data_IF_612626535309
#
_entry.id   IF_612626535309
#
_cell.length_a   1.000
_cell.length_b   1.000
_cell.length_c   1.000
_cell.angle_alpha   90.00
_cell.angle_beta   90.00
_cell.angle_gamma   90.00
#
_symmetry.space_group_name_H-M   'P 1'
#
loop_
_entity.id
_entity.type
_entity.pdbx_description
1 polymer ?
#
# COMPACT_ATOMS: atom_id res chain seq x y z
N UNK A 1 62.65 -21.63 -29.02
CA UNK A 1 61.66 -22.00 -28.77
C UNK A 1 60.20 -21.25 -27.45
N UNK A 2 59.86 -19.87 -28.13
CA UNK A 2 58.66 -19.60 -26.90
C UNK A 2 57.36 -20.16 -27.40
N UNK A 3 57.30 -20.49 -25.80
CA UNK A 3 55.78 -20.83 -25.62
C UNK A 3 55.56 -19.44 -24.73
N UNK A 4 53.85 -19.29 -25.63
CA UNK A 4 52.79 -18.17 -25.34
C UNK A 4 52.16 -18.91 -24.72
N UNK A 5 52.33 -18.00 -23.16
CA UNK A 5 50.85 -18.55 -22.27
C UNK A 5 49.86 -17.39 -22.75
N UNK A 6 48.53 -18.17 -23.47
CA UNK A 6 47.29 -17.33 -23.89
C UNK A 6 46.46 -17.10 -22.45
N UNK A 7 46.32 -16.13 -21.37
CA UNK A 7 45.96 -15.83 -20.78
C UNK A 7 44.34 -16.01 -20.99
N UNK A 8 43.61 -16.53 -20.56
CA UNK A 8 41.79 -16.12 -21.08
C UNK A 8 41.18 -15.59 -20.00
N UNK A 9 41.09 -14.29 -20.00
CA UNK A 9 40.24 -13.18 -19.20
C UNK A 9 39.05 -13.78 -18.78
N UNK A 10 38.41 -14.51 -17.95
CA UNK A 10 36.66 -14.64 -18.13
C UNK A 10 35.97 -13.33 -17.58
N UNK A 11 34.96 -13.26 -18.54
CA UNK A 11 34.37 -11.74 -18.37
C UNK A 11 33.59 -11.91 -16.98
N UNK A 12 33.80 -11.61 -16.14
CA UNK A 12 32.96 -11.21 -14.82
C UNK A 12 31.60 -10.79 -15.06
N UNK A 13 30.86 -12.02 -14.89
CA UNK A 13 29.00 -11.57 -15.34
C UNK A 13 28.95 -10.96 -13.94
N UNK A 14 28.60 -9.52 -14.20
CA UNK A 14 27.73 -8.32 -13.43
C UNK A 14 26.38 -9.10 -12.80
N UNK A 15 26.26 -10.06 -12.00
CA UNK A 15 24.73 -10.01 -11.77
C UNK A 15 24.19 -8.84 -10.77
N UNK A 16 23.24 -8.02 -11.60
CA UNK A 16 23.06 -6.20 -11.39
C UNK A 16 21.98 -7.21 -9.85
N UNK A 17 21.80 -6.63 -8.50
CA UNK A 17 21.12 -7.31 -7.25
C UNK A 17 19.75 -7.09 -7.77
N UNK A 18 19.28 -6.42 -8.27
CA UNK A 18 17.50 -6.44 -9.20
C UNK A 18 16.65 -7.43 -8.98
N UNK A 19 17.21 -8.59 -8.97
CA UNK A 19 16.43 -9.78 -9.58
C UNK A 19 16.08 -10.23 -8.20
N UNK A 20 16.90 -9.77 -6.99
CA UNK A 20 16.38 -10.68 -5.62
C UNK A 20 15.34 -9.93 -5.04
N UNK A 21 14.91 -8.52 -5.84
CA UNK A 21 13.52 -8.19 -4.52
C UNK A 21 12.16 -8.31 -5.87
N UNK A 22 11.69 -9.23 -6.80
CA UNK A 22 10.77 -8.78 -7.89
C UNK A 22 9.99 -10.32 -7.59
N UNK A 23 10.30 -11.25 -5.98
CA UNK A 23 9.56 -12.54 -5.92
C UNK A 23 9.43 -11.94 -4.11
N UNK A 24 9.83 -11.38 -3.56
CA UNK A 24 9.71 -10.91 -2.14
C UNK A 24 7.73 -10.80 -1.95
N UNK A 25 7.26 -11.59 -1.59
CA UNK A 25 5.61 -11.04 -1.45
C UNK A 25 5.41 -10.11 -0.63
N UNK A 26 6.17 -9.43 0.31
CA UNK A 26 6.32 -8.40 0.99
C UNK A 26 6.51 -6.77 0.58
N UNK A 27 7.31 -7.30 -0.71
CA UNK A 27 7.93 -5.96 -1.57
C UNK A 27 6.83 -5.76 -2.76
N UNK A 28 5.66 -6.58 -2.99
CA UNK A 28 4.76 -6.45 -3.86
C UNK A 28 3.61 -5.41 -3.81
N UNK A 29 3.48 -4.34 -4.35
CA UNK A 29 2.59 -3.14 -4.04
C UNK A 29 1.13 -4.08 -3.79
N UNK A 30 0.41 -3.56 -2.46
CA UNK A 30 -0.87 -4.64 -2.01
C UNK A 30 -1.83 -3.89 -3.45
N UNK A 31 -2.25 -3.29 -4.34
CA UNK A 31 -2.91 -2.90 -4.57
C UNK A 31 -2.39 -2.88 -6.66
N UNK A 32 -3.46 -3.23 -7.25
CA UNK A 32 -3.29 -2.95 -8.71
C UNK A 32 -3.88 -1.57 -9.32
N UNK A 33 -2.84 -0.98 -9.71
CA UNK A 33 -4.03 0.83 -10.12
C UNK A 33 -3.42 1.01 -11.79
N UNK A 34 -4.71 1.25 -12.70
CA UNK A 34 -4.45 1.82 -14.12
C UNK A 34 -4.81 3.03 -13.90
N UNK A 35 -4.04 3.89 -14.71
CA UNK A 35 -4.86 5.44 -14.92
C UNK A 35 -4.97 5.98 -13.36
N UNK A 36 -4.81 5.70 -12.52
CA UNK A 36 -4.87 6.22 -10.94
C UNK A 36 -6.16 6.14 -10.60
N UNK A 37 -7.03 5.62 -11.13
CA UNK A 37 -8.31 5.34 -10.64
C UNK A 37 -9.20 4.14 -10.69
N UNK A 38 -9.00 3.33 -11.72
CA UNK A 38 -9.21 2.23 -11.76
C UNK A 38 -8.25 0.65 -10.86
N UNK A 39 -8.72 -0.03 -10.27
CA UNK A 39 -7.90 -0.68 -9.59
C UNK A 39 -8.59 -1.83 -9.32
N UNK A 40 -8.39 -2.52 -8.74
CA UNK A 40 -8.48 -4.05 -8.41
C UNK A 40 -9.80 -3.90 -7.22
N UNK A 41 -10.42 -5.29 -7.25
CA UNK A 41 -11.89 -5.46 -6.43
C UNK A 41 -11.80 -5.25 -5.14
N UNK A 42 -10.89 -5.59 -4.52
CA UNK A 42 -9.75 -6.15 -3.26
C UNK A 42 -9.53 -4.21 -2.55
N UNK A 43 -8.96 -3.33 -3.43
CA UNK A 43 -8.75 -2.05 -3.39
C UNK A 43 -9.78 -0.79 -3.33
N UNK A 44 -10.77 -1.39 -4.57
CA UNK A 44 -12.13 -0.90 -4.59
C UNK A 44 -12.93 -0.54 -3.43
N UNK A 45 -12.94 -2.21 -2.68
CA UNK A 45 -13.69 -2.29 -1.52
C UNK A 45 -13.69 -1.79 -0.71
N UNK A 46 -11.95 -1.65 -0.40
CA UNK A 46 -11.23 -1.03 0.78
C UNK A 46 -11.44 0.83 0.73
N UNK A 47 -11.43 1.15 -0.51
CA UNK A 47 -11.90 2.47 -0.80
C UNK A 47 -13.55 2.77 -0.57
N UNK A 48 -14.72 1.90 -0.60
CA UNK A 48 -15.91 1.89 -0.47
C UNK A 48 -15.72 1.78 1.26
N UNK A 49 -15.17 0.89 2.32
CA UNK A 49 -15.16 0.95 3.39
C UNK A 49 -14.97 2.54 4.12
N UNK A 50 -13.68 3.26 3.64
CA UNK A 50 -12.89 4.33 3.64
C UNK A 50 -14.47 5.39 3.54
N UNK A 51 -15.53 5.55 2.65
CA UNK A 51 -16.31 6.46 2.66
C UNK A 51 -17.20 5.74 3.55
N UNK A 52 -17.95 4.47 3.34
CA UNK A 52 -19.42 4.16 4.36
C UNK A 52 -18.95 4.47 5.63
N UNK A 53 -17.68 4.38 6.56
CA UNK A 53 -16.90 4.54 7.56
C UNK A 53 -17.29 5.95 8.22
N UNK A 54 -16.99 6.91 7.20
CA UNK A 54 -16.94 8.65 7.05
C UNK A 54 -15.28 8.91 7.76
N UNK A 55 -14.10 8.19 7.62
CA UNK A 55 -13.01 8.00 7.93
C UNK A 55 -12.40 9.73 7.33
N UNK A 56 -12.96 9.76 6.55
CA UNK A 56 -12.07 11.02 5.71
C UNK A 56 -12.78 12.50 6.44
N UNK A 57 -13.45 11.91 7.64
CA UNK A 57 -13.97 13.32 8.80
C UNK A 57 -12.87 13.38 9.51
N UNK A 58 -12.03 12.82 9.60
CA UNK A 58 -10.89 12.76 10.91
C UNK A 58 -9.56 13.15 10.11
N UNK A 59 -9.38 12.44 8.94
CA UNK A 59 -8.27 12.17 8.30
C UNK A 59 -8.27 12.83 7.05
N UNK A 60 -9.27 13.72 6.55
CA UNK A 60 -9.30 14.47 5.61
C UNK A 60 -10.31 13.99 4.31
N UNK A 61 -10.50 14.82 3.39
CA UNK A 61 -11.27 14.10 2.13
C UNK A 61 -9.98 13.31 1.23
N UNK A 62 -8.64 13.94 1.14
CA UNK A 62 -7.92 13.52 0.72
C UNK A 62 -6.89 12.94 1.21
N UNK A 63 -6.90 12.18 2.73
CA UNK A 63 -5.95 11.73 3.41
C UNK A 63 -5.01 12.20 4.08
N UNK A 64 -5.18 14.16 3.47
CA UNK A 64 -4.26 15.03 4.08
C UNK A 64 -3.83 15.46 5.58
N UNK A 65 -4.70 14.63 6.34
CA UNK A 65 -5.00 15.17 7.96
C UNK A 65 -5.54 16.06 8.15
N UNK A 66 -6.68 16.32 9.13
CA UNK A 66 -7.54 17.38 9.66
C UNK A 66 -7.75 17.15 11.13
N UNK A 67 -8.45 16.63 12.30
CA UNK A 67 -8.49 15.94 13.62
C UNK A 67 -7.38 15.13 13.71
N UNK A 68 -7.63 14.12 13.35
CA UNK A 68 -6.70 13.02 12.91
C UNK A 68 -5.37 12.96 11.76
N UNK A 69 -4.24 11.95 12.28
CA UNK A 69 -3.42 12.52 11.56
C UNK A 69 -3.67 12.45 9.84
N UNK A 70 -2.39 12.85 8.68
CA UNK A 70 -2.24 12.62 7.57
C UNK A 70 -1.78 11.17 7.38
N UNK A 71 -3.01 10.48 6.17
CA UNK A 71 -2.72 9.19 6.25
C UNK A 71 -1.70 8.87 5.07
N UNK A 72 -1.66 9.72 4.51
CA UNK A 72 -0.54 10.15 3.26
C UNK A 72 0.71 9.72 3.52
N UNK A 73 1.56 10.52 4.88
CA UNK A 73 2.40 10.62 5.65
C UNK A 73 2.63 9.24 6.48
N UNK A 74 1.45 8.64 6.86
CA UNK A 74 1.57 7.57 8.42
C UNK A 74 1.99 6.41 7.70
N UNK A 75 1.19 6.20 6.26
CA UNK A 75 1.39 5.17 5.46
C UNK A 75 2.75 4.92 4.50
N UNK A 76 3.58 5.89 4.42
CA UNK A 76 4.98 5.82 4.47
C UNK A 76 5.83 4.63 5.21
N UNK A 77 5.20 4.54 6.26
CA UNK A 77 6.44 3.83 7.72
C UNK A 77 5.49 2.84 8.48
N UNK A 78 4.10 2.80 8.51
CA UNK A 78 3.41 2.37 9.02
C UNK A 78 3.77 0.88 8.08
N UNK A 79 3.66 -0.35 9.07
CA UNK A 79 3.42 -1.59 8.47
C UNK A 79 1.67 -2.13 8.03
N UNK A 80 1.71 -3.16 7.51
CA UNK A 80 0.19 -3.81 7.37
C UNK A 80 -0.15 -4.17 8.81
N UNK A 81 0.68 -4.82 9.18
CA UNK A 81 0.04 -5.48 10.84
C UNK A 81 -0.40 -4.19 11.86
N UNK A 82 0.33 -3.48 11.77
CA UNK A 82 0.44 -2.22 12.95
C UNK A 82 -0.59 -1.14 12.56
N UNK A 83 -1.15 -1.41 11.10
CA UNK A 83 -2.04 -0.56 10.39
C UNK A 83 -3.39 -1.54 10.83
N UNK A 84 -3.51 -3.07 10.88
CA UNK A 84 -4.07 -3.65 11.21
C UNK A 84 -4.90 -3.76 12.78
N UNK A 85 -3.86 -3.66 13.56
CA UNK A 85 -4.21 -2.98 14.78
C UNK A 85 -4.58 -1.76 15.40
N UNK A 86 -3.95 -0.85 14.78
CA UNK A 86 -4.64 0.28 15.13
C UNK A 86 -5.66 0.24 14.65
N UNK A 87 -6.61 0.06 13.55
CA UNK A 87 -8.08 0.56 12.63
C UNK A 87 -9.08 -0.62 13.98
N UNK A 88 -8.43 -1.61 14.24
CA UNK A 88 -8.96 -2.86 14.80
C UNK A 88 -9.39 -2.36 16.14
N UNK A 89 -8.03 -1.87 16.79
CA UNK A 89 -8.17 -1.26 18.00
C UNK A 89 -8.50 -0.08 18.69
N UNK A 90 -8.64 0.87 17.53
CA UNK A 90 -8.31 2.02 17.54
C UNK A 90 -7.64 3.02 18.35
N UNK A 91 -7.46 3.93 18.64
CA UNK A 91 -6.82 4.95 19.52
C UNK A 91 -7.90 5.79 20.60
N UNK A 92 -8.75 5.30 20.83
CA UNK A 92 -9.76 6.10 22.21
C UNK A 92 -9.47 7.25 23.00
N UNK A 93 -8.48 7.25 23.23
CA UNK A 93 -7.61 8.31 24.28
C UNK A 93 -7.03 9.63 23.40
N UNK A 94 -7.05 9.55 21.53
CA UNK A 94 -7.01 10.49 20.89
C UNK A 94 -8.37 10.69 19.74
N UNK A 95 -8.98 9.98 20.23
CA UNK A 95 -10.75 10.25 19.57
C UNK A 95 -10.64 9.27 17.99
N UNK A 96 -9.99 8.77 18.02
CA UNK A 96 -10.21 7.41 16.80
C UNK A 96 -10.70 6.17 17.51
N UNK A 97 -11.70 6.01 17.11
CA UNK A 97 -13.01 4.59 17.83
C UNK A 97 -12.36 3.34 17.18
N UNK A 98 -12.36 2.26 18.16
CA UNK A 98 -12.29 1.63 17.56
C UNK A 98 -13.01 0.52 16.09
N UNK A 99 -12.09 0.01 15.50
CA UNK A 99 -13.50 -0.84 14.04
C UNK A 99 -13.66 -2.07 14.54
N UNK A 100 -13.07 -2.87 15.31
CA UNK A 100 -12.88 -4.34 15.68
C UNK A 100 -14.39 -5.20 15.62
N UNK A 101 -15.29 -4.17 15.86
CA UNK A 101 -17.07 -4.49 15.95
C UNK A 101 -17.55 -4.78 14.63
N UNK A 102 -16.93 -3.67 13.30
CA UNK A 102 -17.12 -3.87 12.31
C UNK A 102 -17.43 -4.96 11.20
N UNK A 103 -18.33 -5.46 11.26
CA UNK A 103 -18.12 -6.71 9.53
C UNK A 103 -17.69 -5.98 8.42
N UNK A 104 -17.59 -5.15 8.59
CA UNK A 104 -17.28 -4.41 6.71
C UNK A 104 -15.89 -4.30 6.74
N UNK A 105 -15.18 -3.73 8.05
CA UNK A 105 -13.91 -3.59 8.33
C UNK A 105 -13.13 -4.88 8.57
N UNK A 106 -13.81 -6.26 9.28
CA UNK A 106 -13.25 -7.21 9.19
C UNK A 106 -12.85 -7.64 7.98
N UNK A 107 -13.85 -7.44 7.11
CA UNK A 107 -13.97 -8.01 5.92
C UNK A 107 -13.31 -7.46 4.81
N UNK A 108 -12.88 -6.18 5.28
CA UNK A 108 -12.22 -4.85 4.14
C UNK A 108 -11.01 -4.22 4.41
N UNK A 109 -10.78 -4.85 5.59
CA UNK A 109 -9.28 -3.66 6.03
C UNK A 109 -8.18 -4.27 4.92
N UNK A 110 -7.86 -5.27 4.25
CA UNK A 110 -6.65 -5.40 3.48
C UNK A 110 -6.91 -4.42 2.34
N UNK A 111 -8.16 -4.36 1.41
CA UNK A 111 -8.65 -3.47 0.84
C UNK A 111 -8.07 -2.07 1.41
N UNK A 112 -8.99 -1.54 2.50
CA UNK A 112 -8.54 -0.63 2.83
C UNK A 112 -6.75 -0.46 3.30
N UNK A 113 -6.26 -1.07 3.70
CA UNK A 113 -4.59 -0.87 3.39
C UNK A 113 -4.02 -0.23 2.78
N UNK A 114 -4.54 -1.55 1.52
CA UNK A 114 -4.12 -1.24 0.08
C UNK A 114 -4.55 -0.12 -0.63
N UNK A 115 -6.26 0.24 -0.37
CA UNK A 115 -6.21 1.76 -1.03
C UNK A 115 -5.15 2.75 -0.67
N UNK A 116 -5.10 3.05 0.84
CA UNK A 116 -4.16 4.06 1.68
C UNK A 116 -2.90 3.77 1.51
N UNK A 117 -2.49 2.67 1.14
CA UNK A 117 -0.84 2.68 0.48
C UNK A 117 -0.69 3.28 -0.85
N UNK A 118 -1.57 2.63 -1.63
CA UNK A 118 -2.11 3.67 -2.77
C UNK A 118 -1.96 5.46 -3.17
N UNK A 119 -2.50 5.66 -1.62
CA UNK A 119 -2.68 7.04 -2.21
C UNK A 119 -1.43 7.39 -1.40
N UNK A 120 -0.92 7.11 -0.27
CA UNK A 120 0.41 7.24 0.10
C UNK A 120 1.82 6.97 -0.41
N UNK A 121 1.52 6.12 -1.93
CA UNK A 121 2.65 6.29 -3.03
C UNK A 121 2.26 6.90 -3.65
N UNK A 122 1.52 7.76 -3.94
CA UNK A 122 0.99 8.91 -5.38
C UNK A 122 0.72 8.03 -6.65
N UNK A 123 -0.07 6.58 -6.06
CA UNK A 123 -0.39 6.02 -7.10
C UNK A 123 -1.68 5.88 -7.85
N UNK A 124 -2.29 6.33 -6.57
CA UNK A 124 -3.84 6.32 -6.73
C UNK A 124 -4.20 7.72 -6.50
N UNK A 125 -5.41 8.35 -7.83
CA UNK A 125 -5.97 9.64 -7.30
C UNK A 125 -7.11 9.86 -5.97
N UNK A 126 -6.65 10.75 -5.77
CA UNK A 126 -8.07 11.24 -5.17
C UNK A 126 -9.20 11.24 -6.04
N UNK A 127 -10.65 11.19 -5.01
CA UNK A 127 -11.80 11.09 -5.60
C UNK A 127 -12.12 9.88 -6.12
N UNK A 128 -13.27 9.74 -7.07
CA UNK A 128 -14.10 8.69 -7.35
C UNK A 128 -13.17 7.35 -7.86
N UNK A 129 -12.94 6.09 -7.58
CA UNK A 129 -12.80 5.28 -8.04
C UNK A 129 -13.37 4.38 -8.65
N UNK A 130 -13.05 3.38 -9.64
CA UNK A 130 -13.46 2.85 -11.00
C UNK A 130 -12.65 0.65 -10.32
N UNK A 131 -13.40 -0.15 -10.94
CA UNK A 131 -12.88 -1.19 -11.32
C UNK A 131 -12.39 -1.24 -12.31
N UNK A 132 -10.86 -2.35 -12.28
CA UNK A 132 -10.35 -2.27 -13.85
C UNK A 132 -11.18 -2.87 -14.47
N UNK A 133 -10.83 -2.84 -15.58
CA UNK A 133 -11.74 -3.37 -17.00
C UNK A 133 -11.19 -4.68 -17.26
N UNK A 134 -12.22 -5.32 -17.30
CA UNK A 134 -12.08 -6.73 -16.80
C UNK A 134 -11.82 -7.59 -18.68
#
# INVERSE_FOLDING_TARGET
MSIAILSAAAPMASRTADSARAGDPDSAAPYTVQDGDKVDLKTLDGWKTWRALACERCHGAEQEGLVGPSLVDSLKTLSKEDFHTTVINGRPEKGMPPWGASEMVQKNWEGLYAYLKGRSDGKIKPGHLHPLAQ
#
